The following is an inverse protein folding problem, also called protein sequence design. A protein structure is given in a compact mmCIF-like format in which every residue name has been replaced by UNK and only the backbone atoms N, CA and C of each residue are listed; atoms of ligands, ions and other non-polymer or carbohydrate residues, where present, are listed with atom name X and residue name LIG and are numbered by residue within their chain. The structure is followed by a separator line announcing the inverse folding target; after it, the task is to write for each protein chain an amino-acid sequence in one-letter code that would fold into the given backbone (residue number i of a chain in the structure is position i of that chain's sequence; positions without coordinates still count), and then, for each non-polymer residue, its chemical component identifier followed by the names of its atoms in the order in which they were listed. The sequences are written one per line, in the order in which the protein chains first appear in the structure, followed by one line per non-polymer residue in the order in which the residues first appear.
data_IF_846808897357
#
_entry.id   IF_846808897357
#
_cell.length_a   1.000
_cell.length_b   1.000
_cell.length_c   1.000
_cell.angle_alpha   90.00
_cell.angle_beta   90.00
_cell.angle_gamma   90.00
#
_symmetry.space_group_name_H-M   'P 1'
#
loop_
_entity.id
_entity.type
_entity.pdbx_description
1 polymer ?
#
# COMPACT_ATOMS: atom_id res chain seq x y z
N UNK A 1 13.24 -2.81 13.34
CA UNK A 1 12.80 -3.08 11.86
C UNK A 1 11.96 -2.36 11.13
N UNK A 2 12.09 -1.01 9.87
CA UNK A 2 11.57 -0.24 9.78
C UNK A 2 10.10 -0.77 9.60
N UNK A 3 8.84 -0.13 9.54
CA UNK A 3 7.32 -0.95 9.13
C UNK A 3 7.53 -0.79 7.72
N UNK A 4 7.99 -0.10 7.05
CA UNK A 4 8.62 -0.21 5.21
C UNK A 4 8.80 -1.61 5.15
N UNK A 5 10.17 -2.02 5.40
CA UNK A 5 10.90 -3.17 5.25
C UNK A 5 9.53 -4.46 5.26
N UNK A 6 8.86 -4.58 6.81
CA UNK A 6 8.23 -5.30 6.93
C UNK A 6 6.66 -5.39 5.87
N UNK A 7 5.97 -4.24 5.38
CA UNK A 7 5.32 -3.88 4.56
C UNK A 7 6.21 -4.95 2.74
N UNK A 8 7.36 -4.80 2.48
CA UNK A 8 7.58 -4.56 1.14
C UNK A 8 8.40 -6.30 1.77
N UNK A 9 8.87 -6.53 2.69
CA UNK A 9 9.00 -8.87 2.84
C UNK A 9 7.89 -9.09 2.96
N UNK A 10 6.25 -8.94 3.43
CA UNK A 10 4.98 -9.36 3.18
C UNK A 10 4.91 -9.33 1.92
N UNK A 11 4.65 -8.09 1.00
CA UNK A 11 4.24 -8.18 -0.31
C UNK A 11 5.31 -8.88 -1.07
N UNK A 12 6.51 -8.85 -0.78
CA UNK A 12 7.41 -10.13 -1.66
C UNK A 12 6.80 -11.43 -1.36
N UNK A 13 6.32 -11.71 -0.24
CA UNK A 13 6.10 -13.36 1.02
C UNK A 13 4.73 -13.80 0.05
N UNK A 14 3.86 -12.83 -0.60
CA UNK A 14 2.28 -12.69 -1.02
C UNK A 14 2.34 -13.51 -2.00
N UNK A 15 1.56 -14.91 -2.58
CA UNK A 15 1.31 -15.32 -3.61
C UNK A 15 0.68 -14.71 -4.38
N UNK A 16 1.19 -15.07 -5.89
CA UNK A 16 0.78 -14.64 -7.02
C UNK A 16 -0.39 -14.88 -7.07
N UNK A 17 -1.30 -13.59 -7.69
CA UNK A 17 -2.56 -13.01 -7.12
C UNK A 17 -3.40 -12.87 -5.69
N UNK A 18 -2.93 -12.90 -5.19
CA UNK A 18 -3.26 -12.70 -3.87
C UNK A 18 -3.28 -10.67 -3.87
N UNK A 19 -4.25 -10.93 -2.87
CA UNK A 19 -5.20 -9.24 -2.48
C UNK A 19 -4.85 -8.75 -1.53
N UNK A 20 -3.92 -7.84 -0.85
CA UNK A 20 -4.14 -7.20 0.51
C UNK A 20 -4.26 -5.46 0.06
N UNK A 21 -5.13 -5.59 1.53
CA UNK A 21 -5.26 -4.01 2.12
C UNK A 21 -3.97 -3.52 2.36
N UNK A 22 -2.93 -2.64 2.24
CA UNK A 22 -2.20 -1.50 2.85
C UNK A 22 -2.85 -0.52 3.20
N UNK A 23 -2.40 -0.40 4.76
CA UNK A 23 -2.80 0.66 5.30
C UNK A 23 -3.87 0.83 6.41
N UNK A 24 -4.35 0.11 6.59
CA UNK A 24 -5.76 -0.10 7.52
C UNK A 24 -5.46 0.39 8.94
N UNK A 25 -4.23 0.12 9.22
CA UNK A 25 -3.79 0.78 10.40
C UNK A 25 -2.54 1.98 10.89
N UNK A 26 -2.13 2.58 9.66
CA UNK A 26 -1.34 3.45 9.61
C UNK A 26 -1.64 4.72 10.12
N UNK A 27 -0.58 5.29 9.83
CA UNK A 27 -0.51 7.06 10.43
C UNK A 27 -0.88 7.75 8.74
N UNK A 28 -2.11 8.73 8.48
CA UNK A 28 -1.58 9.37 7.17
C UNK A 28 -0.22 9.81 6.80
N UNK A 29 0.66 10.56 7.49
CA UNK A 29 1.76 10.89 7.25
C UNK A 29 2.88 9.29 6.28
N UNK A 30 2.53 8.38 6.75
CA UNK A 30 3.19 7.12 6.59
C UNK A 30 2.06 6.32 6.04
N UNK A 31 1.19 6.71 5.43
CA UNK A 31 0.75 6.71 4.04
C UNK A 31 0.80 7.32 2.61
N UNK A 32 1.47 7.97 2.59
CA UNK A 32 2.04 9.05 1.55
C UNK A 32 3.58 8.29 1.35
N UNK A 33 4.11 7.61 2.43
CA UNK A 33 5.31 6.91 1.93
C UNK A 33 5.19 5.47 1.29
N UNK A 34 4.06 4.75 1.84
CA UNK A 34 3.76 3.62 1.52
C UNK A 34 2.91 3.91 0.02
N UNK A 35 2.72 4.85 -0.57
CA UNK A 35 1.77 5.14 -1.46
C UNK A 35 2.77 5.25 -2.52
N UNK A 36 3.91 5.99 -2.48
CA UNK A 36 5.48 6.08 -3.34
C UNK A 36 5.49 4.74 -3.64
N UNK A 37 6.21 4.09 -2.57
CA UNK A 37 6.66 2.91 -2.39
C UNK A 37 5.66 1.32 -3.25
N UNK A 38 3.95 1.48 -3.27
CA UNK A 38 3.19 0.79 -4.01
C UNK A 38 3.47 1.33 -5.33
N UNK A 39 3.55 2.32 -5.82
CA UNK A 39 3.58 2.84 -6.83
C UNK A 39 5.14 2.28 -7.42
N UNK A 40 6.34 2.66 -6.67
CA UNK A 40 7.42 1.39 -7.66
C UNK A 40 7.37 0.23 -7.60
N UNK A 41 6.70 -0.62 -6.79
CA UNK A 41 6.53 -1.57 -7.05
C UNK A 41 5.42 -2.71 -7.99
N UNK A 42 4.42 -1.07 -8.10
CA UNK A 42 4.01 -1.84 -9.65
C UNK A 42 4.43 -1.30 -10.94
N UNK A 43 5.41 -0.32 -10.70
CA UNK A 43 6.10 -0.12 -12.09
C UNK A 43 7.14 -1.45 -12.32
N UNK A 44 7.73 -1.66 -11.53
CA UNK A 44 8.50 -3.00 -11.30
C UNK A 44 7.32 -3.96 -11.61
N UNK A 45 6.85 -4.20 -11.93
CA UNK A 45 5.20 -5.06 -11.92
C UNK A 45 5.80 -6.31 -11.47
N UNK A 46 5.98 -5.90 -9.83
CA UNK A 46 5.62 -6.85 -8.53
C UNK A 46 4.79 -6.94 -8.30
N UNK A 47 3.76 -5.73 -7.77
CA UNK A 47 1.94 -6.11 -7.55
C UNK A 47 1.45 -5.04 -8.55
N UNK A 48 0.20 -5.14 -8.53
CA UNK A 48 -0.70 -4.27 -9.31
C UNK A 48 -1.90 -3.32 -8.07
N UNK A 49 -1.70 -1.90 -8.51
CA UNK A 49 -2.82 -1.03 -7.49
C UNK A 49 -4.43 -1.42 -8.25
N UNK A 50 -4.87 -2.11 -7.16
CA UNK A 50 -6.46 -2.07 -7.57
C UNK A 50 -7.28 -0.90 -7.31
N UNK A 51 -7.48 -0.64 -5.78
CA UNK A 51 -8.04 0.13 -5.63
C UNK A 51 -7.44 1.07 -4.13
N UNK A 52 -7.75 2.52 -4.16
CA UNK A 52 -7.21 3.44 -3.50
C UNK A 52 -8.62 4.43 -2.63
N UNK A 53 -8.77 3.67 -0.98
CA UNK A 53 -9.34 4.53 -0.18
C UNK A 53 -8.84 5.74 0.06
N UNK A 54 -9.44 7.14 0.39
CA UNK A 54 -9.25 8.47 0.55
C UNK A 54 -10.39 8.15 1.95
N UNK A 55 -9.36 8.69 3.34
CA UNK A 55 -9.91 9.55 4.44
C UNK A 55 -10.76 10.69 3.94
N UNK A 56 -12.31 10.91 4.75
CA UNK A 56 -12.97 11.72 3.70
C UNK A 56 -13.17 12.50 5.71
N UNK A 57 -12.24 12.33 6.40
CA UNK A 57 -12.93 12.73 7.68
C UNK A 57 -12.59 13.64 8.06
N UNK A 58 -11.43 14.29 7.79
CA UNK A 58 -10.67 15.59 8.17
C UNK A 58 -10.64 16.28 7.30
N UNK A 59 -11.36 16.42 6.33
CA UNK A 59 -11.42 17.17 4.99
C UNK A 59 -9.84 17.90 4.61
N UNK A 60 -8.79 16.53 4.21
CA UNK A 60 -7.57 16.52 3.67
C UNK A 60 -7.75 15.04 2.77
N UNK A 61 -7.78 14.97 1.44
CA UNK A 61 -8.29 13.71 0.81
C UNK A 61 -6.75 13.18 0.97
N UNK A 62 -6.90 12.76 1.83
CA UNK A 62 -5.26 11.34 2.10
C UNK A 62 -5.68 9.98 1.76
N UNK A 63 -4.62 9.57 1.58
CA UNK A 63 -4.98 7.49 1.43
C UNK A 63 -5.00 7.01 2.80
N UNK A 64 -6.06 6.83 2.85
CA UNK A 64 -6.22 5.96 4.34
C UNK A 64 -5.92 4.49 3.88
N UNK A 65 -6.13 3.79 2.94
CA UNK A 65 -5.77 2.95 2.04
C UNK A 65 -5.95 2.13 0.51
N UNK A 66 -4.67 0.90 0.34
CA UNK A 66 -4.69 1.24 -1.02
C UNK A 66 -4.96 -0.76 -0.94
N UNK A 67 -5.76 -1.39 -2.00
CA UNK A 67 -5.44 -2.41 -2.43
C UNK A 67 -4.94 -2.68 -3.15
N UNK A 68 -3.84 -4.20 -3.38
CA UNK A 68 -2.64 -4.50 -4.21
C UNK A 68 -2.96 -5.79 -4.07
N UNK A 69 -2.85 -5.93 -5.43
CA UNK A 69 -2.60 -7.42 -6.09
C UNK A 69 -1.47 -8.35 -6.34
N UNK A 70 -0.45 -9.09 -5.81
CA UNK A 70 0.56 -9.52 -6.42
C UNK A 70 0.49 -10.15 -8.09
N UNK A 71 1.32 -9.92 -8.65
CA UNK A 71 1.64 -10.12 -10.15
C UNK A 71 2.57 -11.51 -10.17
#
# INVERSE_FOLDING_TARGET
MSLYEQINDEITLMDAGELKWIGQELPLEAMVAVDLMLQELAEEKVIKVRRKNHEKTTGLKQVDRILVEKL
#
